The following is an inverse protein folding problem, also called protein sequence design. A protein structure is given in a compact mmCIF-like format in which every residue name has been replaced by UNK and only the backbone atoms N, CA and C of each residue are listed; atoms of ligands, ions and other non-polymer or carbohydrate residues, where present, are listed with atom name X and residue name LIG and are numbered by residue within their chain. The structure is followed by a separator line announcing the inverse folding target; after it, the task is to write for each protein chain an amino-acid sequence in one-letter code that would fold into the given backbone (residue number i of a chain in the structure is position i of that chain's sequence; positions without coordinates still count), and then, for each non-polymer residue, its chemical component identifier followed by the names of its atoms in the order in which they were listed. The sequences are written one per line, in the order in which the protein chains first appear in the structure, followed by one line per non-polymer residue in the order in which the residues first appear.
data_IF_607415288496
#
_entry.id   IF_607415288496
#
_cell.length_a   1.000
_cell.length_b   1.000
_cell.length_c   1.000
_cell.angle_alpha   90.00
_cell.angle_beta   90.00
_cell.angle_gamma   90.00
#
_symmetry.space_group_name_H-M   'P 1'
#
loop_
_entity.id
_entity.type
_entity.pdbx_description
1 polymer ?
#
# COMPACT_ATOMS: atom_id res chain seq x y z
N UNK A 1 -14.11 -34.98 -34.46
CA UNK A 1 -13.96 -35.55 -32.87
C UNK A 1 -13.06 -34.67 -32.19
N UNK A 2 -13.55 -34.12 -31.53
CA UNK A 2 -12.74 -32.82 -30.39
C UNK A 2 -13.08 -31.25 -31.10
N UNK A 3 -14.27 -30.38 -30.90
CA UNK A 3 -14.60 -29.81 -29.07
C UNK A 3 -14.08 -28.53 -29.08
N UNK A 4 -15.03 -27.62 -28.53
CA UNK A 4 -15.19 -26.27 -28.68
C UNK A 4 -14.45 -25.62 -28.06
N UNK A 5 -14.40 -24.08 -27.88
CA UNK A 5 -14.19 -23.03 -27.15
C UNK A 5 -14.37 -21.88 -27.31
N UNK A 6 -15.76 -21.66 -27.04
CA UNK A 6 -16.33 -20.22 -27.19
C UNK A 6 -15.26 -19.25 -26.90
N UNK A 7 -15.34 -17.89 -28.12
CA UNK A 7 -14.35 -17.10 -27.56
C UNK A 7 -14.91 -15.66 -28.36
N UNK A 8 -16.03 -15.22 -27.78
CA UNK A 8 -16.57 -13.76 -28.20
C UNK A 8 -15.10 -12.79 -28.44
N UNK A 9 -14.63 -12.54 -29.80
CA UNK A 9 -14.23 -11.50 -30.25
C UNK A 9 -14.46 -10.49 -30.03
N UNK A 10 -14.59 -9.45 -29.07
CA UNK A 10 -14.16 -8.05 -28.88
C UNK A 10 -13.19 -7.47 -30.34
N UNK A 11 -13.48 -7.46 -31.17
CA UNK A 11 -12.34 -6.86 -31.81
C UNK A 11 -12.36 -5.22 -32.11
N UNK A 12 -11.09 -4.31 -31.67
CA UNK A 12 -11.25 -3.28 -31.15
C UNK A 12 -10.16 -2.85 -31.93
N UNK A 13 -11.08 -1.85 -32.94
CA UNK A 13 -9.56 -1.10 -34.20
C UNK A 13 -9.90 0.37 -34.05
N UNK A 14 -8.44 1.42 -33.86
CA UNK A 14 -7.96 2.20 -33.43
C UNK A 14 -7.69 2.95 -34.99
N UNK A 15 -9.28 4.10 -35.43
CA UNK A 15 -8.47 4.48 -36.91
C UNK A 15 -8.84 6.15 -36.66
N UNK A 16 -8.02 6.90 -37.16
CA UNK A 16 -7.74 8.31 -37.24
C UNK A 16 -8.10 8.81 -38.40
N UNK A 17 -9.21 9.38 -37.97
CA UNK A 17 -10.40 10.64 -39.03
C UNK A 17 -9.96 11.76 -39.75
N UNK A 18 -9.90 12.22 -41.14
CA UNK A 18 -9.61 13.88 -41.52
C UNK A 18 -10.41 13.94 -41.78
N UNK A 19 -10.75 15.54 -41.66
CA UNK A 19 -11.89 16.77 -42.13
C UNK A 19 -12.63 16.64 -43.70
N UNK A 20 -13.55 15.83 -43.91
CA UNK A 20 -13.99 16.38 -45.24
C UNK A 20 -15.49 17.39 -45.11
N UNK A 21 -15.93 17.93 -46.30
CA UNK A 21 -16.65 18.91 -45.92
C UNK A 21 -18.03 18.37 -46.34
N UNK A 22 -18.89 18.35 -46.18
CA UNK A 22 -20.38 17.77 -46.76
C UNK A 22 -21.34 18.47 -47.65
N UNK A 23 -22.00 17.38 -48.82
CA UNK A 23 -22.42 17.69 -49.71
C UNK A 23 -23.28 16.34 -49.76
N UNK A 24 -24.61 15.52 -49.69
CA UNK A 24 -26.18 15.18 -50.21
C UNK A 24 -26.87 15.43 -49.15
N UNK A 25 -28.03 15.39 -50.35
CA UNK A 25 -29.73 15.56 -49.78
C UNK A 25 -30.10 14.30 -49.19
N UNK A 26 -30.88 14.86 -47.67
CA UNK A 26 -31.42 13.90 -46.64
C UNK A 26 -32.80 13.35 -47.21
N UNK A 27 -33.36 12.29 -46.69
CA UNK A 27 -34.75 11.70 -46.48
C UNK A 27 -35.23 11.07 -45.28
N UNK A 28 -35.93 11.58 -44.32
CA UNK A 28 -36.20 10.50 -43.29
C UNK A 28 -37.44 9.53 -43.20
N UNK A 29 -37.35 8.74 -42.41
CA UNK A 29 -38.14 7.71 -41.71
C UNK A 29 -38.91 6.46 -42.38
N UNK A 30 -38.08 5.79 -42.06
CA UNK A 30 -39.09 4.31 -41.90
C UNK A 30 -38.45 2.99 -40.79
N UNK A 31 -38.48 2.57 -40.38
CA UNK A 31 -38.13 2.01 -39.06
C UNK A 31 -36.62 1.72 -38.65
N UNK A 32 -36.48 2.43 -37.66
CA UNK A 32 -34.74 2.34 -37.69
C UNK A 32 -33.88 1.10 -37.34
N UNK A 33 -33.37 0.42 -38.41
CA UNK A 33 -33.30 -1.21 -38.94
C UNK A 33 -32.00 -1.16 -37.98
N UNK A 34 -31.20 0.23 -37.55
CA UNK A 34 -30.02 -0.01 -36.97
C UNK A 34 -30.11 1.24 -36.41
N UNK A 35 -29.84 0.79 -34.83
CA UNK A 35 -29.77 1.97 -33.81
C UNK A 35 -28.11 2.68 -33.44
N UNK A 36 -28.13 3.70 -33.18
CA UNK A 36 -26.76 4.62 -33.21
C UNK A 36 -26.65 5.16 -31.21
N UNK A 37 -25.91 5.06 -31.22
CA UNK A 37 -25.62 6.14 -29.55
C UNK A 37 -24.22 6.32 -29.47
N UNK A 38 -24.02 7.77 -28.81
CA UNK A 38 -22.54 8.24 -28.84
C UNK A 38 -22.72 8.73 -27.55
N UNK A 39 -21.17 8.41 -27.38
CA UNK A 39 -20.69 9.37 -25.96
C UNK A 39 -19.50 10.00 -26.10
N UNK A 40 -19.46 10.99 -25.52
CA UNK A 40 -18.77 11.99 -25.80
C UNK A 40 -18.39 12.90 -24.54
N UNK A 41 -17.41 13.24 -23.60
CA UNK A 41 -17.12 13.31 -22.33
C UNK A 41 -16.96 14.67 -22.65
N UNK A 42 -17.85 15.28 -21.26
CA UNK A 42 -18.48 17.15 -21.47
C UNK A 42 -17.31 17.52 -19.97
N UNK A 43 -16.96 18.82 -19.87
CA UNK A 43 -16.72 19.77 -21.37
C UNK A 43 -15.79 19.34 -22.17
N UNK A 44 -15.70 19.63 -23.24
CA UNK A 44 -14.21 19.62 -24.34
C UNK A 44 -13.71 21.24 -24.63
N UNK A 45 -12.69 21.02 -24.75
CA UNK A 45 -12.02 22.64 -24.87
C UNK A 45 -11.06 22.75 -26.45
N UNK A 46 -11.48 24.10 -27.03
CA UNK A 46 -10.78 25.03 -28.06
C UNK A 46 -9.59 24.60 -28.05
N UNK A 47 -9.28 24.11 -29.11
CA UNK A 47 -7.57 23.91 -29.24
C UNK A 47 -7.25 22.59 -29.01
N UNK A 48 -8.22 21.96 -28.46
CA UNK A 48 -7.66 20.23 -27.78
C UNK A 48 -8.11 19.53 -28.60
N UNK A 49 -7.99 17.73 -28.27
CA UNK A 49 -8.16 16.92 -29.01
C UNK A 49 -9.63 16.46 -28.16
N UNK A 50 -10.38 15.98 -28.46
CA UNK A 50 -11.44 15.24 -27.86
C UNK A 50 -12.00 13.46 -28.71
N UNK A 51 -11.95 12.70 -27.68
CA UNK A 51 -12.52 11.31 -27.71
C UNK A 51 -14.12 11.12 -28.01
N UNK A 52 -15.22 10.62 -28.56
CA UNK A 52 -16.09 10.02 -28.34
C UNK A 52 -16.19 8.84 -29.23
N UNK A 53 -16.96 7.63 -28.51
CA UNK A 53 -17.51 6.43 -28.71
C UNK A 53 -18.66 6.32 -29.21
N UNK A 54 -18.45 6.13 -30.50
CA UNK A 54 -19.99 6.00 -31.39
C UNK A 54 -20.38 3.94 -31.61
N UNK A 55 -21.70 3.34 -31.05
CA UNK A 55 -22.39 2.23 -30.87
C UNK A 55 -23.31 2.29 -31.91
N UNK A 56 -23.15 1.42 -32.90
CA UNK A 56 -23.97 0.67 -34.10
C UNK A 56 -24.93 -0.63 -33.52
N UNK A 57 -25.92 -0.65 -33.38
CA UNK A 57 -26.49 -1.88 -33.33
C UNK A 57 -27.33 -1.75 -34.38
N UNK A 58 -27.03 -3.42 -35.02
CA UNK A 58 -28.07 -3.84 -36.14
C UNK A 58 -29.73 -4.41 -35.62
N UNK A 59 -30.25 -3.66 -36.43
CA UNK A 59 -31.87 -4.58 -35.91
C UNK A 59 -32.40 -5.20 -37.45
N UNK A 60 -31.56 -5.18 -38.24
CA UNK A 60 -31.76 -5.50 -39.75
C UNK A 60 -31.64 -7.08 -40.13
N UNK A 61 -32.47 -7.60 -40.08
CA UNK A 61 -32.68 -9.14 -40.51
C UNK A 61 -32.01 -9.84 -41.70
N UNK A 62 -30.58 -9.77 -41.72
CA UNK A 62 -29.73 -9.84 -42.86
C UNK A 62 -28.33 -8.82 -42.29
N UNK A 63 -27.19 -9.59 -43.05
CA UNK A 63 -25.82 -8.45 -42.75
C UNK A 63 -25.76 -6.95 -43.29
N UNK A 64 -25.42 -6.46 -42.82
CA UNK A 64 -25.17 -4.90 -43.03
C UNK A 64 -23.64 -4.39 -42.81
N UNK A 65 -23.04 -3.98 -43.88
CA UNK A 65 -21.74 -3.39 -44.27
C UNK A 65 -21.77 -1.84 -43.78
N UNK A 66 -20.77 -1.83 -42.84
CA UNK A 66 -20.28 -0.08 -42.88
C UNK A 66 -19.50 0.13 -43.78
N UNK A 67 -19.86 1.44 -44.13
CA UNK A 67 -19.20 2.27 -44.71
C UNK A 67 -18.48 3.69 -44.46
N UNK A 68 -19.32 4.24 -43.60
CA UNK A 68 -18.44 5.03 -42.30
C UNK A 68 -19.32 5.46 -41.60
N UNK A 69 -18.31 5.89 -40.64
CA UNK A 69 -19.23 6.22 -38.89
C UNK A 69 -18.99 7.81 -38.52
N UNK A 70 -19.41 8.30 -38.18
CA UNK A 70 -18.99 9.90 -37.63
C UNK A 70 -20.05 11.11 -36.93
N UNK A 71 -19.21 11.37 -36.21
CA UNK A 71 -20.27 12.65 -35.33
C UNK A 71 -20.14 13.90 -36.11
N UNK A 72 -21.76 14.91 -36.38
CA UNK A 72 -21.15 15.67 -37.13
C UNK A 72 -22.00 16.97 -35.51
N UNK A 73 -21.50 17.93 -35.50
CA UNK A 73 -21.41 19.47 -34.57
C UNK A 73 -22.45 20.42 -36.08
N UNK A 74 -22.89 20.98 -35.50
CA UNK A 74 -23.10 22.48 -36.15
C UNK A 74 -21.83 23.18 -36.84
N UNK A 75 -20.40 22.86 -36.58
CA UNK A 75 -19.18 23.56 -37.14
C UNK A 75 -18.17 23.23 -38.04
N UNK A 76 -18.43 21.55 -37.22
CA UNK A 76 -17.79 20.32 -38.34
C UNK A 76 -18.30 19.14 -38.25
N UNK A 77 -17.86 18.34 -38.70
CA UNK A 77 -18.13 16.74 -39.55
C UNK A 77 -17.14 15.74 -38.90
N UNK A 78 -16.78 15.13 -38.59
CA UNK A 78 -15.67 14.21 -38.25
C UNK A 78 -16.14 12.96 -38.80
N UNK A 79 -15.50 12.19 -39.71
CA UNK A 79 -15.79 11.17 -40.16
C UNK A 79 -15.01 9.64 -40.45
N UNK A 80 -15.08 9.05 -39.80
CA UNK A 80 -13.91 7.65 -39.94
C UNK A 80 -14.43 6.43 -41.31
N UNK A 81 -13.65 5.84 -42.27
CA UNK A 81 -13.86 4.64 -43.01
C UNK A 81 -14.33 3.79 -42.66
N UNK A 82 -15.32 2.78 -42.52
CA UNK A 82 -15.91 1.52 -41.83
C UNK A 82 -15.89 0.63 -42.57
N UNK A 83 -14.82 0.85 -43.70
CA UNK A 83 -15.23 0.16 -45.29
C UNK A 83 -14.71 -1.38 -44.66
N UNK A 84 -15.64 -2.60 -44.71
CA UNK A 84 -14.58 -3.74 -44.14
C UNK A 84 -15.16 -3.94 -42.99
N UNK A 85 -16.32 -4.14 -42.28
CA UNK A 85 -16.39 -3.85 -41.19
C UNK A 85 -17.85 -4.61 -41.77
N UNK A 86 -18.52 -5.07 -41.17
CA UNK A 86 -19.97 -6.14 -41.16
C UNK A 86 -20.91 -6.33 -39.87
N UNK A 87 -22.14 -6.12 -39.88
CA UNK A 87 -22.85 -6.56 -38.35
C UNK A 87 -23.54 -7.64 -38.83
N UNK A 88 -24.16 -8.83 -37.99
CA UNK A 88 -25.10 -9.17 -38.46
C UNK A 88 -26.33 -8.48 -37.70
N UNK A 89 -27.34 -8.99 -37.58
CA UNK A 89 -28.61 -8.97 -37.07
C UNK A 89 -28.57 -9.14 -35.35
N UNK A 90 -29.00 -8.13 -34.78
CA UNK A 90 -28.67 -8.06 -33.15
C UNK A 90 -27.00 -7.77 -32.66
N UNK A 91 -26.17 -7.91 -33.40
CA UNK A 91 -24.87 -7.25 -33.73
C UNK A 91 -24.21 -6.26 -32.94
N UNK A 92 -23.64 -5.67 -31.95
CA UNK A 92 -23.32 -4.22 -31.43
C UNK A 92 -21.87 -4.21 -31.54
N UNK A 93 -21.40 -2.69 -32.28
CA UNK A 93 -20.03 -2.79 -32.28
C UNK A 93 -19.92 -1.30 -32.09
N UNK A 94 -18.49 -1.11 -31.43
CA UNK A 94 -18.11 0.08 -31.36
C UNK A 94 -17.41 0.58 -31.81
N UNK A 95 -17.08 2.44 -32.38
CA UNK A 95 -16.15 2.48 -33.14
C UNK A 95 -15.91 3.96 -32.09
N UNK A 96 -14.33 4.31 -32.25
CA UNK A 96 -13.93 5.33 -31.58
C UNK A 96 -13.47 6.44 -32.47
N UNK A 97 -14.16 7.72 -32.48
CA UNK A 97 -13.99 8.84 -33.46
C UNK A 97 -12.67 9.71 -32.28
N UNK A 98 -11.83 10.39 -32.81
CA UNK A 98 -10.54 11.14 -32.49
C UNK A 98 -10.80 12.25 -33.55
N UNK A 99 -11.37 13.76 -32.69
CA UNK A 99 -11.65 15.00 -33.46
C UNK A 99 -10.74 15.99 -32.49
N UNK A 100 -10.83 17.29 -33.31
CA UNK A 100 -10.18 18.45 -32.14
C UNK A 100 -10.83 19.57 -32.59
N UNK A 101 -11.28 20.06 -31.75
CA UNK A 101 -12.16 21.83 -31.21
C UNK A 101 -11.49 23.04 -32.14
N UNK A 102 -11.64 23.23 -33.38
CA UNK A 102 -11.00 24.55 -34.11
C UNK A 102 -10.89 25.44 -32.94
N UNK A 103 -9.51 26.68 -33.33
CA UNK A 103 -9.68 27.96 -32.60
C UNK A 103 -11.13 28.77 -32.59
N UNK A 104 -11.56 28.54 -33.75
CA UNK A 104 -12.96 29.65 -34.19
C UNK A 104 -14.18 29.21 -33.56
N UNK A 105 -14.31 28.11 -32.55
CA UNK A 105 -15.58 27.69 -31.83
C UNK A 105 -15.30 28.80 -30.98
N UNK A 106 -16.40 28.99 -30.36
CA UNK A 106 -16.92 30.35 -29.28
C UNK A 106 -17.52 29.18 -28.03
N UNK A 107 -16.94 29.62 -26.77
CA UNK A 107 -17.45 28.45 -25.58
C UNK A 107 -18.75 28.72 -25.76
N UNK A 108 -19.56 27.63 -25.37
CA UNK A 108 -21.19 27.42 -25.23
C UNK A 108 -21.28 26.13 -25.20
N UNK A 109 -22.36 25.83 -25.22
CA UNK A 109 -23.38 24.76 -25.15
C UNK A 109 -23.42 24.23 -26.58
N UNK A 110 -22.66 23.06 -26.93
CA UNK A 110 -23.16 22.92 -28.59
C UNK A 110 -24.29 21.67 -28.93
N UNK A 111 -24.43 21.43 -29.78
CA UNK A 111 -25.52 19.97 -30.41
C UNK A 111 -24.63 19.28 -31.36
N UNK A 112 -24.65 17.85 -31.06
CA UNK A 112 -23.85 17.01 -31.85
C UNK A 112 -25.21 15.59 -32.65
N UNK A 113 -24.67 15.63 -33.49
CA UNK A 113 -25.30 13.80 -33.63
C UNK A 113 -24.38 12.85 -34.38
N UNK A 114 -24.58 11.66 -33.37
CA UNK A 114 -23.70 10.58 -34.59
C UNK A 114 -24.39 10.27 -35.76
N UNK A 115 -23.66 9.46 -36.92
CA UNK A 115 -24.51 8.56 -37.40
C UNK A 115 -23.49 7.60 -38.29
N UNK A 116 -24.18 6.82 -38.86
CA UNK A 116 -23.81 5.65 -39.80
C UNK A 116 -23.96 5.63 -41.03
N UNK A 117 -23.34 5.36 -41.86
CA UNK A 117 -23.51 5.45 -43.14
C UNK A 117 -23.30 3.64 -43.66
N UNK A 118 -24.04 3.05 -43.83
CA UNK A 118 -23.94 1.25 -44.23
C UNK A 118 -24.43 0.98 -45.29
N UNK A 119 -24.51 0.05 -46.33
CA UNK A 119 -25.13 -0.91 -47.53
C UNK A 119 -26.09 -1.88 -46.60
N UNK A 120 -27.22 -2.06 -46.92
CA UNK A 120 -27.89 -3.66 -46.62
C UNK A 120 -28.33 -4.04 -47.78
N UNK A 121 -28.34 -5.14 -47.76
CA UNK A 121 -28.79 -6.35 -48.83
C UNK A 121 -30.98 -6.21 -48.96
N UNK A 122 -31.23 -5.72 -49.61
CA UNK A 122 -32.51 -5.85 -50.12
C UNK A 122 -33.23 -5.97 -51.14
N UNK A 123 -34.27 -7.35 -51.44
CA UNK A 123 -34.57 -7.76 -52.98
C UNK A 123 -33.01 -7.86 -53.63
N UNK A 124 -31.91 -8.74 -53.55
CA UNK A 124 -30.73 -8.81 -54.11
C UNK A 124 -30.27 -7.83 -54.72
N UNK A 125 -30.53 -6.64 -54.41
CA UNK A 125 -29.82 -5.45 -54.40
C UNK A 125 -29.37 -4.86 -53.19
N UNK A 126 -27.92 -4.33 -53.72
CA UNK A 126 -27.17 -3.15 -52.31
C UNK A 126 -27.75 -2.42 -52.59
N UNK A 127 -28.41 -1.63 -50.88
CA UNK A 127 -29.06 0.22 -50.75
C UNK A 127 -28.39 0.55 -49.93
N UNK A 128 -27.63 1.71 -49.89
CA UNK A 128 -27.02 2.52 -49.04
C UNK A 128 -28.40 3.02 -47.88
N UNK A 129 -27.80 3.07 -46.58
CA UNK A 129 -29.12 4.02 -45.96
C UNK A 129 -28.04 4.42 -44.78
N UNK A 130 -28.42 5.39 -44.15
CA UNK A 130 -28.17 6.53 -43.36
C UNK A 130 -28.92 6.21 -41.96
N UNK A 131 -28.21 5.49 -40.78
CA UNK A 131 -29.20 5.62 -39.66
C UNK A 131 -28.35 7.10 -38.60
N UNK A 132 -29.20 7.62 -38.10
CA UNK A 132 -28.51 8.71 -37.03
C UNK A 132 -29.06 8.41 -35.28
N UNK A 133 -28.04 9.07 -34.65
CA UNK A 133 -28.50 8.82 -33.02
C UNK A 133 -29.49 10.31 -32.54
N UNK A 134 -30.33 10.11 -31.63
CA UNK A 134 -30.38 11.23 -30.94
C UNK A 134 -29.74 12.43 -31.08
N UNK A 135 -30.35 13.84 -30.51
CA UNK A 135 -29.27 14.79 -30.31
C UNK A 135 -28.68 14.67 -28.97
N UNK A 136 -27.26 14.71 -28.96
CA UNK A 136 -26.49 15.07 -27.43
C UNK A 136 -26.49 16.41 -27.48
N UNK A 137 -25.73 16.82 -26.50
CA UNK A 137 -25.32 18.58 -25.77
C UNK A 137 -23.87 17.88 -25.44
N UNK A 138 -22.86 19.15 -25.67
CA UNK A 138 -21.52 18.81 -25.30
C UNK A 138 -21.51 20.51 -24.87
N UNK A 139 -20.57 20.89 -23.62
CA UNK A 139 -19.81 21.98 -23.33
C UNK A 139 -19.04 22.22 -23.99
N UNK A 140 -18.32 23.32 -24.57
CA UNK A 140 -17.50 23.71 -24.96
C UNK A 140 -16.65 24.95 -24.16
N UNK A 141 -15.61 24.80 -23.94
CA UNK A 141 -14.61 25.94 -23.22
C UNK A 141 -13.56 26.84 -23.97
N UNK A 142 -12.65 27.33 -23.61
CA UNK A 142 -11.94 28.52 -23.95
C UNK A 142 -11.24 28.48 -22.85
N UNK A 143 -9.51 27.98 -23.08
CA UNK A 143 -8.69 28.00 -22.00
C UNK A 143 -7.93 28.93 -22.14
N UNK A 144 -8.01 30.54 -21.72
CA UNK A 144 -6.75 31.68 -21.25
C UNK A 144 -6.75 32.07 -20.27
N UNK A 145 -6.35 32.31 -19.38
CA UNK A 145 -5.84 33.07 -17.90
C UNK A 145 -6.20 32.00 -16.82
N UNK A 146 -6.42 31.07 -16.61
CA UNK A 146 -6.74 30.50 -15.81
C UNK A 146 -5.76 29.76 -14.68
N UNK A 147 -6.13 29.76 -13.72
CA UNK A 147 -5.28 28.06 -13.10
C UNK A 147 -6.62 27.06 -12.97
N UNK A 148 -6.40 26.29 -13.60
CA UNK A 148 -7.30 24.87 -13.79
C UNK A 148 -6.94 23.70 -12.63
N UNK A 149 -7.97 23.86 -11.92
CA UNK A 149 -7.70 22.50 -10.44
C UNK A 149 -8.81 21.30 -11.08
N UNK A 150 -8.21 20.43 -11.27
CA UNK A 150 -8.87 18.96 -11.55
C UNK A 150 -8.78 17.95 -10.57
N UNK A 151 -9.80 17.87 -9.83
CA UNK A 151 -9.83 16.17 -9.20
C UNK A 151 -9.97 15.05 -9.68
N UNK A 152 -8.04 14.35 -9.86
CA UNK A 152 -7.71 13.21 -10.45
C UNK A 152 -8.52 12.14 -9.98
N UNK A 153 -8.35 11.65 -8.80
CA UNK A 153 -8.81 10.43 -8.23
C UNK A 153 -9.54 10.75 -6.69
N UNK A 154 -10.15 10.38 -6.38
CA UNK A 154 -11.63 9.72 -5.35
C UNK A 154 -11.73 8.62 -5.23
N UNK A 155 -11.72 7.55 -4.07
CA UNK A 155 -12.31 6.49 -4.17
C UNK A 155 -13.61 6.60 -4.02
N UNK A 156 -14.28 6.01 -5.72
CA UNK A 156 -15.87 6.79 -5.68
C UNK A 156 -16.46 5.43 -4.77
N UNK A 157 -16.38 4.80 -3.85
CA UNK A 157 -17.13 4.39 -3.26
C UNK A 157 -16.50 4.19 -1.61
N UNK A 158 -16.99 5.36 -0.75
CA UNK A 158 -16.34 4.78 0.43
C UNK A 158 -17.52 4.26 1.44
N UNK A 159 -16.85 3.55 2.58
CA UNK A 159 -17.62 2.67 3.54
C UNK A 159 -18.43 3.87 4.11
N UNK A 160 -19.20 4.16 5.24
CA UNK A 160 -19.71 4.85 6.00
C UNK A 160 -18.84 5.34 7.18
N UNK A 161 -18.29 6.33 7.17
CA UNK A 161 -16.73 7.29 7.76
C UNK A 161 -15.73 6.64 7.92
N UNK A 162 -15.03 7.05 6.40
CA UNK A 162 -14.05 7.00 6.40
C UNK A 162 -12.82 8.07 5.51
N UNK A 163 -12.15 8.76 6.09
CA UNK A 163 -11.01 9.26 5.45
C UNK A 163 -11.01 9.12 4.10
N UNK A 164 -10.89 10.27 3.11
CA UNK A 164 -10.77 9.83 1.90
C UNK A 164 -9.33 10.80 1.21
N UNK A 165 -9.09 10.11 0.77
CA UNK A 165 -7.90 10.66 -0.15
C UNK A 165 -8.25 11.42 -1.62
N UNK A 166 -8.09 12.53 -1.36
CA UNK A 166 -8.57 13.11 -2.78
C UNK A 166 -7.11 14.03 -3.26
N UNK A 167 -6.89 13.05 -4.36
CA UNK A 167 -5.95 13.60 -5.47
C UNK A 167 -6.35 14.54 -6.40
N UNK A 168 -5.48 16.13 -6.22
CA UNK A 168 -5.85 16.93 -7.42
C UNK A 168 -4.67 17.38 -7.88
N UNK A 169 -4.84 17.77 -9.27
CA UNK A 169 -3.84 18.35 -10.15
C UNK A 169 -4.62 19.80 -10.48
N UNK A 170 -3.47 20.58 -10.22
CA UNK A 170 -3.60 22.08 -10.68
C UNK A 170 -2.40 22.59 -11.50
N UNK A 171 -3.17 22.87 -12.58
CA UNK A 171 -2.34 23.32 -14.19
C UNK A 171 -2.67 24.65 -14.12
N UNK A 172 -1.66 25.57 -13.57
CA UNK A 172 -1.03 26.79 -14.37
C UNK A 172 -1.17 27.52 -15.63
N UNK A 173 -1.61 27.91 -16.13
CA UNK A 173 -2.00 27.84 -17.79
C UNK A 173 -1.43 29.31 -18.48
N UNK A 174 -0.77 29.84 -17.32
CA UNK A 174 -0.11 31.97 -17.55
C UNK A 174 -0.53 32.91 -16.59
N UNK A 175 -0.75 32.48 -15.45
CA UNK A 175 -0.26 33.18 -14.47
C UNK A 175 0.71 33.75 -13.85
N UNK A 176 1.18 34.66 -13.65
CA UNK A 176 2.47 35.03 -13.28
C UNK A 176 2.96 34.30 -11.40
N UNK A 177 4.72 34.02 -11.67
CA UNK A 177 4.76 32.57 -10.38
C UNK A 177 4.52 33.58 -8.83
N UNK A 178 4.16 34.22 -8.54
CA UNK A 178 3.92 35.32 -7.45
C UNK A 178 3.01 35.19 -6.36
N UNK A 179 1.75 34.94 -7.02
CA UNK A 179 0.44 35.32 -6.75
C UNK A 179 0.07 34.06 -5.61
N UNK A 180 -0.08 34.75 -3.94
CA UNK A 180 -0.28 33.97 -2.93
C UNK A 180 -1.86 33.03 -3.41
N UNK A 181 -1.98 31.82 -3.35
CA UNK A 181 -2.68 30.90 -4.09
C UNK A 181 -3.49 30.37 -2.15
N UNK A 182 -4.90 30.04 -2.30
CA UNK A 182 -5.74 29.42 -0.81
C UNK A 182 -6.38 28.56 -1.74
N UNK A 183 -5.47 26.90 -1.20
CA UNK A 183 -6.82 26.10 -1.55
C UNK A 183 -7.60 25.76 -0.75
N UNK A 184 -9.18 25.65 -0.66
CA UNK A 184 -10.40 25.31 0.31
C UNK A 184 -10.96 24.26 -0.34
N UNK A 185 -11.12 22.68 0.39
CA UNK A 185 -11.98 21.86 -0.02
C UNK A 185 -13.26 21.77 0.71
N UNK A 186 -14.39 21.85 0.44
CA UNK A 186 -15.59 21.54 1.05
C UNK A 186 -16.06 20.65 0.54
N UNK A 187 -17.07 19.73 1.65
CA UNK A 187 -18.43 19.03 1.09
C UNK A 187 -19.83 19.33 1.84
N UNK A 188 -20.71 19.65 1.15
CA UNK A 188 -21.71 20.18 1.26
C UNK A 188 -21.96 21.51 2.12
N UNK A 189 -21.25 22.39 1.47
CA UNK A 189 -21.04 23.58 2.19
C UNK A 189 -19.92 23.31 3.85
N UNK A 190 -19.54 22.03 4.26
CA UNK A 190 -18.29 22.04 5.40
C UNK A 190 -17.04 21.88 4.83
N UNK A 191 -16.30 22.76 5.62
CA UNK A 191 -15.34 23.34 5.40
C UNK A 191 -13.88 21.86 5.50
N UNK A 192 -13.59 20.87 4.89
CA UNK A 192 -12.99 20.17 4.98
C UNK A 192 -11.01 20.00 5.07
N UNK A 193 -10.49 20.86 4.31
CA UNK A 193 -8.91 21.47 4.56
C UNK A 193 -9.19 22.80 4.19
N UNK A 194 -7.92 23.18 4.12
CA UNK A 194 -7.78 24.81 4.13
C UNK A 194 -6.21 24.68 4.04
N UNK A 195 -5.71 25.06 2.59
CA UNK A 195 -3.62 25.24 2.34
C UNK A 195 -3.38 26.49 1.47
N UNK A 196 -2.36 26.77 2.15
CA UNK A 196 -1.78 28.20 1.57
C UNK A 196 -1.06 27.31 0.65
N UNK A 197 -1.24 27.69 -0.63
CA UNK A 197 0.04 27.29 -1.73
C UNK A 197 0.87 28.44 -2.06
N UNK A 198 2.30 27.83 -2.09
CA UNK A 198 3.49 28.60 -2.56
C UNK A 198 3.77 28.36 -3.75
N UNK A 199 3.74 29.23 -4.57
CA UNK A 199 4.02 29.52 -5.87
C UNK A 199 3.33 27.72 -7.01
N UNK A 200 2.76 27.82 -8.12
CA UNK A 200 2.57 27.31 -9.27
C UNK A 200 3.19 28.11 -10.31
N UNK A 201 3.97 27.82 -10.98
CA UNK A 201 5.04 28.22 -12.21
C UNK A 201 3.92 28.12 -13.76
N UNK A 202 4.16 29.25 -14.52
CA UNK A 202 3.22 28.97 -15.59
C UNK A 202 3.92 27.91 -16.24
N UNK A 203 2.77 27.13 -16.90
CA UNK A 203 2.51 25.93 -17.65
C UNK A 203 3.42 24.96 -16.68
N UNK A 204 3.22 24.31 -15.57
CA UNK A 204 3.37 23.28 -14.87
C UNK A 204 2.19 22.84 -14.34
N UNK A 205 2.27 21.71 -14.10
CA UNK A 205 1.22 20.91 -13.52
C UNK A 205 1.60 20.56 -12.27
N UNK A 206 0.99 20.66 -11.13
CA UNK A 206 1.06 20.40 -9.50
C UNK A 206 0.25 19.13 -9.05
N UNK A 207 0.61 18.41 -8.53
CA UNK A 207 -0.15 17.49 -7.98
C UNK A 207 -0.45 17.56 -6.45
N UNK A 208 -1.51 17.30 -6.10
CA UNK A 208 -1.67 17.38 -4.49
C UNK A 208 -2.07 16.07 -3.56
N UNK A 209 -2.01 15.02 -2.89
CA UNK A 209 -2.97 14.54 -2.75
C UNK A 209 -3.08 14.73 -1.02
N UNK A 210 -4.22 15.11 -1.12
CA UNK A 210 -4.95 15.36 0.33
C UNK A 210 -5.93 14.87 1.31
N UNK A 211 -5.46 14.19 2.66
CA UNK A 211 -6.42 12.89 3.19
C UNK A 211 -7.37 13.86 3.89
N UNK A 212 -8.99 13.45 4.09
CA UNK A 212 -10.09 14.33 4.58
C UNK A 212 -10.83 13.76 5.18
N UNK A 213 -11.69 13.73 6.78
CA UNK A 213 -12.27 13.33 7.03
C UNK A 213 -13.67 13.52 5.96
N UNK A 214 -14.51 12.98 5.98
CA UNK A 214 -16.38 13.30 5.21
C UNK A 214 -16.87 13.65 6.52
N UNK A 215 -18.30 14.47 5.95
CA UNK A 215 -19.26 14.44 6.88
C UNK A 215 -19.84 13.13 6.65
N UNK A 216 -21.02 12.61 8.06
CA UNK A 216 -21.47 11.56 7.91
C UNK A 216 -22.59 11.65 6.77
N UNK A 217 -23.17 10.60 5.80
CA UNK A 217 -24.28 11.09 5.13
C UNK A 217 -24.52 9.47 4.84
N UNK A 218 -25.33 8.74 5.31
CA UNK A 218 -25.56 7.19 5.23
C UNK A 218 -25.83 6.50 3.79
N UNK A 219 -26.36 7.50 3.20
CA UNK A 219 -26.66 6.93 1.43
C UNK A 219 -26.91 8.42 0.66
N UNK A 220 -25.84 8.26 -0.36
CA UNK A 220 -26.27 9.86 -0.70
C UNK A 220 -24.61 9.93 -1.71
N UNK A 221 -25.27 11.28 -2.28
CA UNK A 221 -24.16 11.77 -3.00
C UNK A 221 -23.47 12.85 -2.43
N UNK A 222 -22.46 12.85 -2.06
CA UNK A 222 -21.79 14.23 -1.63
C UNK A 222 -20.91 14.87 -2.37
N UNK A 223 -21.22 16.01 -2.77
CA UNK A 223 -20.59 16.83 -3.90
C UNK A 223 -19.00 17.49 -3.01
N UNK A 224 -18.13 17.08 -3.65
CA UNK A 224 -16.59 17.52 -2.87
C UNK A 224 -16.28 18.80 -4.09
N UNK A 225 -15.98 20.18 -3.51
CA UNK A 225 -15.91 21.16 -4.02
C UNK A 225 -14.54 21.61 -3.93
N UNK A 226 -13.47 21.67 -4.33
CA UNK A 226 -12.40 22.10 -4.58
C UNK A 226 -12.63 23.89 -5.11
N UNK A 227 -12.08 24.54 -4.22
CA UNK A 227 -11.78 25.95 -4.32
C UNK A 227 -10.30 26.80 -4.60
N UNK A 228 -9.88 26.88 -5.24
CA UNK A 228 -8.12 27.75 -5.62
C UNK A 228 -8.60 29.24 -5.74
N UNK A 229 -8.68 30.02 -4.88
CA UNK A 229 -8.80 31.20 -4.94
C UNK A 229 -7.16 32.23 -5.22
N UNK A 230 -6.73 32.69 -5.86
CA UNK A 230 -5.26 33.10 -6.50
C UNK A 230 -4.98 35.14 -6.82
N UNK A 231 -5.65 35.66 -5.71
CA UNK A 231 -6.06 36.86 -5.41
C UNK A 231 -6.50 37.91 -6.62
N UNK A 232 -6.33 37.27 -8.32
CA UNK A 232 -7.09 37.73 -9.17
C UNK A 232 -8.20 37.01 -9.66
N UNK A 233 -8.53 35.79 -9.14
CA UNK A 233 -9.70 34.57 -9.62
C UNK A 233 -9.46 33.91 -8.15
N UNK A 234 -10.70 32.79 -9.09
CA UNK A 234 -11.02 31.54 -8.33
C UNK A 234 -11.17 30.81 -9.28
N UNK A 235 -10.85 29.51 -9.07
CA UNK A 235 -11.08 28.17 -9.98
C UNK A 235 -11.96 27.34 -9.36
N UNK A 236 -12.11 27.07 -9.53
CA UNK A 236 -13.63 25.77 -8.60
C UNK A 236 -13.77 24.17 -9.61
N UNK A 237 -13.16 23.33 -9.00
CA UNK A 237 -13.88 22.06 -9.42
C UNK A 237 -14.84 21.68 -8.60
N UNK A 238 -16.10 20.17 -9.01
CA UNK A 238 -16.43 19.99 -8.00
C UNK A 238 -16.85 18.36 -8.70
N UNK A 239 -16.49 17.33 -7.98
CA UNK A 239 -16.36 16.01 -7.66
C UNK A 239 -17.35 14.98 -6.96
N UNK A 240 -18.67 14.35 -7.94
CA UNK A 240 -19.16 13.97 -6.54
C UNK A 240 -18.89 12.54 -6.20
N UNK A 241 -19.03 12.02 -5.01
CA UNK A 241 -18.41 11.07 -4.38
C UNK A 241 -19.40 10.23 -4.19
N UNK A 242 -20.19 9.31 -4.83
CA UNK A 242 -21.31 8.47 -4.85
C UNK A 242 -21.20 7.37 -2.82
N UNK A 243 -21.62 8.13 -1.92
CA UNK A 243 -21.73 7.17 -1.00
C UNK A 243 -22.72 6.05 -1.39
N UNK A 244 -22.59 4.52 -1.89
CA UNK A 244 -23.28 3.85 -1.66
C UNK A 244 -24.09 3.76 -0.47
N UNK A 245 -25.66 3.49 -0.34
CA UNK A 245 -26.24 2.73 0.67
C UNK A 245 -25.43 1.06 0.18
N UNK A 246 -24.96 1.03 1.94
CA UNK A 246 -24.59 -0.64 2.20
C UNK A 246 -25.74 -1.42 1.32
N UNK A 247 -25.51 -1.87 0.40
CA UNK A 247 -25.84 -3.54 -0.48
C UNK A 247 -26.66 -3.99 0.54
N UNK A 248 -27.68 -3.95 1.33
CA UNK A 248 -28.49 -4.97 1.14
C UNK A 248 -28.79 -5.87 0.28
N UNK A 249 -27.51 -6.78 -0.16
CA UNK A 249 -27.75 -8.24 -0.14
C UNK A 249 -28.63 -8.94 0.39
N UNK A 250 -28.99 -9.73 0.15
CA UNK A 250 -30.15 -10.96 1.14
C UNK A 250 -28.94 -11.21 2.52
N UNK A 251 -29.12 -10.55 3.88
CA UNK A 251 -28.73 -10.85 5.00
C UNK A 251 -28.46 -12.31 5.02
N UNK A 252 -27.55 -13.16 4.47
CA UNK A 252 -26.65 -14.25 4.92
C UNK A 252 -26.54 -14.77 6.07
N UNK A 253 -27.70 -14.75 7.07
CA UNK A 253 -27.50 -15.27 8.51
C UNK A 253 -26.28 -16.64 8.52
N UNK A 254 -26.43 -17.22 7.68
CA UNK A 254 -25.11 -18.32 7.84
C UNK A 254 -24.16 -17.78 8.01
N UNK A 255 -23.45 -17.07 6.79
CA UNK A 255 -22.37 -16.47 6.05
C UNK A 255 -22.01 -15.50 7.57
N UNK A 256 -22.83 -14.52 7.74
CA UNK A 256 -22.30 -13.47 8.73
C UNK A 256 -22.20 -14.51 10.35
N UNK A 257 -23.02 -15.26 10.34
CA UNK A 257 -22.52 -16.16 11.52
C UNK A 257 -21.47 -17.11 11.75
N UNK A 258 -21.00 -17.79 10.56
CA UNK A 258 -19.50 -18.00 10.41
C UNK A 258 -18.52 -17.13 10.43
N UNK A 259 -18.33 -16.12 9.86
CA UNK A 259 -17.53 -15.19 9.83
C UNK A 259 -17.44 -14.16 11.70
N UNK A 260 -18.63 -14.02 12.25
CA UNK A 260 -18.53 -13.62 13.62
C UNK A 260 -18.24 -14.72 14.73
N UNK A 261 -18.34 -16.17 14.31
CA UNK A 261 -17.79 -17.33 15.57
C UNK A 261 -16.47 -17.21 14.75
N UNK A 262 -15.86 -16.92 13.83
CA UNK A 262 -14.66 -17.19 13.02
C UNK A 262 -13.55 -15.33 14.09
N UNK A 263 -14.31 -14.59 13.64
CA UNK A 263 -13.63 -13.25 14.51
C UNK A 263 -13.80 -13.54 16.22
N UNK A 264 -14.83 -13.97 16.83
CA UNK A 264 -14.66 -14.18 18.30
C UNK A 264 -14.04 -15.00 18.48
N UNK A 265 -13.40 -16.18 17.54
CA UNK A 265 -12.39 -17.43 17.99
C UNK A 265 -11.36 -16.67 17.77
N UNK A 266 -10.80 -15.87 16.66
CA UNK A 266 -9.76 -15.21 16.84
C UNK A 266 -9.18 -14.14 17.65
N UNK A 267 -10.23 -13.60 18.04
CA UNK A 267 -9.97 -12.60 19.30
C UNK A 267 -9.18 -13.08 20.57
N UNK A 268 -10.51 -14.20 20.93
CA UNK A 268 -9.80 -14.90 22.39
C UNK A 268 -8.39 -15.61 22.15
N UNK A 269 -8.33 -16.22 20.96
CA UNK A 269 -6.83 -16.66 20.60
C UNK A 269 -5.63 -15.84 20.85
N UNK A 270 -6.32 -14.49 20.20
CA UNK A 270 -5.11 -13.04 20.15
C UNK A 270 -5.20 -12.39 21.67
N UNK A 271 -6.10 -12.62 22.45
CA UNK A 271 -6.32 -12.05 24.00
C UNK A 271 -5.88 -13.02 24.81
N UNK A 272 -6.11 -14.16 24.75
CA UNK A 272 -5.31 -15.47 25.68
C UNK A 272 -3.77 -15.40 24.96
N UNK A 273 -3.20 -14.99 24.37
CA UNK A 273 -1.84 -15.37 23.89
C UNK A 273 -1.56 -13.65 24.47
N UNK A 274 -2.01 -12.25 24.73
CA UNK A 274 -1.71 -11.32 25.00
C UNK A 274 -1.96 -11.46 27.10
N UNK A 275 -2.39 -12.12 27.52
CA UNK A 275 -2.38 -11.90 28.91
C UNK A 275 -0.96 -13.22 29.09
N UNK A 276 -1.03 -14.19 28.18
CA UNK A 276 0.79 -15.06 28.28
C UNK A 276 1.21 -14.09 28.40
N UNK A 277 1.58 -13.18 27.45
CA UNK A 277 2.83 -12.49 27.19
C UNK A 277 2.82 -11.49 28.67
N UNK A 278 1.82 -10.94 29.06
CA UNK A 278 2.12 -10.08 30.24
C UNK A 278 2.08 -11.27 31.61
N UNK A 279 1.93 -12.28 31.69
CA UNK A 279 1.95 -13.22 32.70
C UNK A 279 3.70 -13.46 32.57
N UNK A 280 4.15 -13.68 31.51
CA UNK A 280 5.46 -13.41 31.24
C UNK A 280 6.27 -12.26 31.36
N UNK A 281 5.60 -11.16 32.38
CA UNK A 281 6.38 -10.20 32.61
C UNK A 281 6.56 -9.24 31.69
N UNK A 282 5.99 -9.32 29.93
CA UNK A 282 6.31 -8.95 28.78
C UNK A 282 5.51 -7.87 28.31
N UNK A 283 5.68 -6.56 27.50
CA UNK A 283 4.53 -5.80 27.26
C UNK A 283 4.90 -5.62 25.67
N UNK A 284 3.41 -5.50 24.45
CA UNK A 284 3.79 -5.20 23.47
C UNK A 284 3.63 -4.03 23.09
N UNK A 285 3.92 -2.96 22.68
CA UNK A 285 3.66 -1.78 22.40
C UNK A 285 2.46 -1.75 21.29
N UNK A 286 1.04 -1.07 21.20
CA UNK A 286 0.11 -1.45 20.60
C UNK A 286 -0.74 -2.67 20.36
N UNK A 287 -0.26 -3.68 20.98
CA UNK A 287 -1.05 -5.05 20.70
C UNK A 287 -2.76 -4.77 21.52
N UNK A 288 -2.41 -4.07 22.70
CA UNK A 288 -3.76 -3.62 23.54
C UNK A 288 -4.96 -2.77 23.26
N UNK A 289 -4.44 -1.44 22.05
CA UNK A 289 -5.19 -0.77 21.18
C UNK A 289 -5.61 -1.70 20.15
N UNK A 290 -4.73 -2.68 19.97
CA UNK A 290 -5.41 -3.22 18.62
C UNK A 290 -6.13 -4.22 19.44
N UNK A 291 -6.18 -4.81 20.01
CA UNK A 291 -7.22 -5.63 21.08
C UNK A 291 -8.21 -5.13 21.54
N UNK A 292 -8.40 -4.05 21.82
CA UNK A 292 -9.80 -2.56 22.35
C UNK A 292 -10.32 -2.69 20.94
N UNK A 293 -9.72 -2.22 19.65
CA UNK A 293 -10.13 -2.12 18.41
C UNK A 293 -11.20 -3.54 17.99
N UNK A 294 -10.06 -4.56 18.17
CA UNK A 294 -10.92 -6.09 17.95
C UNK A 294 -11.82 -6.16 18.35
N UNK A 295 -12.24 -6.06 19.66
CA UNK A 295 -13.08 -6.09 20.93
C UNK A 295 -14.03 -5.26 20.30
N UNK A 296 -14.46 -4.06 20.12
CA UNK A 296 -15.37 -2.98 19.52
C UNK A 296 -16.02 -3.45 18.05
N UNK A 297 -15.03 -4.10 17.26
CA UNK A 297 -15.79 -4.26 16.10
C UNK A 297 -16.14 -5.85 15.96
N UNK A 298 -16.16 -6.34 16.71
CA UNK A 298 -16.73 -7.57 17.03
C UNK A 298 -17.91 -7.40 17.80
N UNK A 299 -17.82 -6.76 18.42
CA UNK A 299 -19.40 -5.97 19.39
C UNK A 299 -20.33 -4.94 18.28
N UNK A 300 -19.84 -4.19 17.10
CA UNK A 300 -20.53 -3.93 16.67
C UNK A 300 -21.25 -4.83 15.31
N UNK A 301 -20.00 -5.84 15.02
CA UNK A 301 -20.24 -6.83 14.29
C UNK A 301 -21.53 -7.67 14.58
N UNK A 302 -21.86 -7.82 16.05
CA UNK A 302 -22.43 -8.72 16.74
C UNK A 302 -23.83 -7.94 16.65
N UNK A 303 -24.03 -6.86 16.91
CA UNK A 303 -25.10 -6.18 17.19
C UNK A 303 -25.46 -5.73 15.77
N UNK A 304 -25.20 -5.53 14.59
CA UNK A 304 -25.84 -5.21 13.19
C UNK A 304 -25.83 -6.86 12.73
N UNK A 305 -25.26 -7.86 13.64
CA UNK A 305 -25.91 -9.42 12.95
C UNK A 305 -27.51 -9.30 13.39
N UNK A 306 -27.76 -8.67 14.39
CA UNK A 306 -29.40 -8.97 15.09
C UNK A 306 -29.96 -8.18 14.64
N UNK A 307 -29.54 -6.95 13.82
CA UNK A 307 -30.77 -5.96 12.78
C UNK A 307 -30.15 -6.45 11.53
N UNK A 308 -29.64 -7.99 11.33
CA UNK A 308 -29.75 -8.44 10.16
C UNK A 308 -29.20 -7.27 8.76
N UNK A 309 -28.51 -6.93 8.92
CA UNK A 309 -27.53 -6.14 8.38
C UNK A 309 -26.36 -6.65 7.45
N UNK A 310 -26.01 -6.37 6.31
CA UNK A 310 -25.10 -7.19 5.80
C UNK A 310 -22.95 -6.63 6.08
N UNK A 311 -23.31 -5.35 6.43
CA UNK A 311 -22.29 -4.79 6.81
C UNK A 311 -21.54 -5.31 8.63
N UNK A 312 -22.20 -6.43 9.19
CA UNK A 312 -21.61 -7.52 9.79
C UNK A 312 -20.63 -8.26 9.60
N UNK A 313 -20.14 -8.79 8.45
CA UNK A 313 -19.48 -9.35 7.85
C UNK A 313 -18.27 -8.54 7.57
N UNK A 314 -18.23 -7.37 7.66
CA UNK A 314 -17.32 -6.60 7.17
C UNK A 314 -16.66 -6.21 8.43
N UNK A 315 -17.35 -5.85 9.58
CA UNK A 315 -17.07 -5.62 10.77
C UNK A 315 -16.14 -6.79 11.73
N UNK A 316 -16.81 -8.26 11.36
CA UNK A 316 -16.07 -9.28 11.64
C UNK A 316 -14.95 -9.44 11.03
N UNK A 317 -14.50 -9.31 9.66
CA UNK A 317 -13.50 -9.33 9.19
C UNK A 317 -12.29 -8.22 9.40
N UNK A 318 -13.04 -6.88 10.40
CA UNK A 318 -12.06 -5.83 10.39
C UNK A 318 -11.79 -6.43 12.00
N UNK A 319 -12.43 -6.99 13.25
CA UNK A 319 -11.91 -7.86 14.21
C UNK A 319 -10.89 -8.67 13.48
N UNK A 320 -10.83 -9.17 13.01
CA UNK A 320 -10.32 -10.64 12.59
C UNK A 320 -8.92 -10.35 12.43
N UNK A 321 -8.66 -9.08 11.16
CA UNK A 321 -7.50 -8.58 11.36
C UNK A 321 -6.87 -7.89 12.19
N UNK A 322 -7.32 -7.10 12.97
CA UNK A 322 -7.07 -6.53 13.86
C UNK A 322 -6.28 -7.58 15.21
N UNK A 323 -7.19 -8.59 15.67
CA UNK A 323 -6.77 -9.95 16.11
C UNK A 323 -5.58 -10.09 15.97
N UNK A 324 -5.30 -10.88 14.33
CA UNK A 324 -4.26 -11.37 13.97
C UNK A 324 -2.77 -10.24 13.80
N UNK A 325 -2.78 -9.16 13.80
CA UNK A 325 -1.83 -8.27 14.24
C UNK A 325 -1.69 -7.90 15.25
N UNK A 326 -2.60 -7.66 16.50
CA UNK A 326 -2.33 -7.74 18.16
C UNK A 326 -1.44 -9.03 18.23
N UNK A 327 -1.55 -10.38 17.79
CA UNK A 327 -1.23 -12.07 18.14
C UNK A 327 0.26 -11.47 17.36
N UNK A 328 0.51 -11.05 16.16
CA UNK A 328 1.68 -11.39 15.69
C UNK A 328 2.66 -10.02 16.54
N UNK A 329 2.12 -8.87 17.08
CA UNK A 329 3.00 -8.05 17.62
C UNK A 329 3.68 -8.59 19.12
N UNK A 330 2.73 -9.86 19.60
CA UNK A 330 3.13 -10.66 20.84
C UNK A 330 3.59 -11.57 20.29
N UNK A 331 3.75 -12.10 19.28
CA UNK A 331 4.92 -13.36 19.02
C UNK A 331 6.41 -12.16 18.66
N UNK A 332 6.26 -10.87 18.05
CA UNK A 332 7.31 -10.41 17.51
C UNK A 332 8.25 -9.92 18.92
N UNK A 333 7.50 -9.60 19.93
CA UNK A 333 7.53 -9.22 21.49
C UNK A 333 8.73 -10.15 22.26
N UNK A 334 7.93 -11.48 22.22
CA UNK A 334 8.78 -13.03 22.44
C UNK A 334 9.91 -12.97 21.67
N UNK A 335 10.16 -13.11 20.35
CA UNK A 335 11.54 -12.96 19.65
C UNK A 335 12.73 -11.40 19.91
N UNK A 336 11.90 -10.36 20.11
CA UNK A 336 12.78 -9.80 20.36
C UNK A 336 13.45 -9.66 21.78
N UNK A 337 13.21 -10.31 23.00
CA UNK A 337 13.48 -10.32 24.17
C UNK A 337 14.09 -10.96 24.10
N UNK A 338 13.90 -12.39 23.30
CA UNK A 338 14.87 -13.79 23.01
C UNK A 338 16.16 -13.28 22.51
N UNK A 339 16.53 -12.07 21.74
CA UNK A 339 17.07 -11.85 20.55
C UNK A 339 18.14 -10.99 22.00
N UNK A 340 17.55 -10.06 22.32
CA UNK A 340 18.59 -9.42 23.30
C UNK A 340 18.97 -10.02 24.70
N UNK A 341 18.35 -11.23 25.23
CA UNK A 341 19.04 -12.13 25.85
C UNK A 341 20.12 -12.62 25.53
N UNK A 342 20.06 -13.41 24.19
CA UNK A 342 21.59 -13.84 23.61
C UNK A 342 22.46 -13.28 23.30
N UNK A 343 22.50 -12.21 22.77
CA UNK A 343 23.11 -11.06 22.54
C UNK A 343 24.05 -10.34 23.48
N UNK A 344 23.13 -11.08 25.29
CA UNK A 344 24.10 -10.21 26.09
C UNK A 344 25.08 -11.51 26.20
N UNK A 345 24.19 -12.35 26.40
CA UNK A 345 25.21 -13.55 26.63
C UNK A 345 26.43 -13.74 25.89
N UNK A 346 25.60 -13.76 24.72
CA UNK A 346 26.99 -13.90 23.72
C UNK A 346 28.38 -12.24 23.61
N UNK A 347 27.90 -11.32 24.48
CA UNK A 347 28.75 -10.27 24.92
C UNK A 347 29.44 -10.46 26.07
N UNK A 348 28.99 -10.83 27.07
CA UNK A 348 29.91 -11.33 28.29
C UNK A 348 30.67 -12.54 27.89
N UNK A 349 30.32 -13.66 26.95
CA UNK A 349 31.40 -14.40 26.28
C UNK A 349 32.63 -14.18 25.82
N UNK A 350 32.44 -13.01 24.98
CA UNK A 350 33.19 -12.15 23.80
C UNK A 350 33.98 -11.46 24.94
N UNK A 351 33.19 -10.84 25.99
CA UNK A 351 34.58 -10.04 26.50
C UNK A 351 35.36 -10.58 27.74
N UNK A 352 34.77 -11.88 28.24
CA UNK A 352 36.06 -12.70 29.39
C UNK A 352 36.90 -13.29 28.52
N UNK A 353 36.75 -13.48 27.00
CA UNK A 353 37.86 -14.36 26.09
C UNK A 353 38.76 -13.05 25.61
N UNK A 354 38.21 -12.00 26.20
CA UNK A 354 39.05 -10.55 25.20
C UNK A 354 39.73 -10.50 26.44
N UNK A 355 39.48 -10.75 27.73
CA UNK A 355 40.21 -10.35 29.69
C UNK A 355 41.39 -12.05 29.67
N UNK A 356 41.11 -12.34 28.47
CA UNK A 356 42.01 -13.84 28.86
C UNK A 356 41.56 -15.20 29.24
N UNK A 357 39.93 -15.04 29.87
CA UNK A 357 39.75 -16.55 30.26
C UNK A 357 39.48 -17.16 29.15
N UNK A 358 39.95 -18.72 29.17
CA UNK A 358 40.10 -19.57 28.30
C UNK A 358 39.90 -20.73 29.04
N UNK A 359 39.59 -22.03 28.46
CA UNK A 359 39.29 -23.21 28.58
C UNK A 359 38.10 -23.76 27.99
N UNK A 360 38.23 -25.28 28.84
CA UNK A 360 36.97 -25.79 27.84
C UNK A 360 35.73 -25.62 28.26
N UNK A 361 35.26 -24.74 29.78
CA UNK A 361 34.55 -23.78 30.22
C UNK A 361 34.22 -23.39 29.71
N UNK A 362 35.09 -22.25 28.82
CA UNK A 362 34.66 -21.31 27.77
C UNK A 362 34.26 -21.64 26.48
N UNK A 363 34.76 -22.96 26.07
CA UNK A 363 34.16 -23.37 24.50
C UNK A 363 32.77 -23.90 24.91
N UNK A 364 32.65 -24.45 26.04
CA UNK A 364 31.00 -24.97 26.56
C UNK A 364 30.07 -23.59 26.45
N UNK A 365 30.63 -22.62 27.02
CA UNK A 365 29.67 -21.73 27.04
C UNK A 365 29.49 -20.99 25.75
N UNK A 366 30.83 -21.28 24.89
CA UNK A 366 30.02 -20.34 23.36
C UNK A 366 29.41 -21.49 22.68
N UNK A 367 29.22 -22.61 22.84
CA UNK A 367 28.61 -23.89 22.42
C UNK A 367 27.21 -23.60 22.68
N UNK A 368 26.57 -23.06 24.16
CA UNK A 368 25.62 -23.01 24.61
C UNK A 368 24.83 -21.86 23.81
N UNK A 369 26.01 -20.77 24.01
CA UNK A 369 25.43 -19.45 23.04
C UNK A 369 24.45 -20.25 21.09
N UNK A 370 25.54 -20.79 20.52
CA UNK A 370 25.21 -21.03 19.47
C UNK A 370 24.43 -22.10 19.49
N UNK A 371 23.62 -22.80 20.17
CA UNK A 371 22.47 -23.84 20.53
C UNK A 371 21.44 -22.79 20.80
N UNK A 372 21.10 -21.41 21.48
CA UNK A 372 20.76 -20.68 22.14
C UNK A 372 19.71 -20.18 20.29
N UNK A 373 21.09 -19.20 19.64
CA UNK A 373 20.82 -18.63 18.36
C UNK A 373 20.01 -19.88 17.73
N UNK A 374 20.02 -21.18 17.34
CA UNK A 374 19.64 -22.33 17.13
C UNK A 374 17.92 -22.31 17.54
N UNK A 375 18.07 -22.19 18.62
CA UNK A 375 16.94 -22.16 19.11
C UNK A 375 15.39 -20.59 18.82
N UNK A 376 16.25 -19.90 18.64
CA UNK A 376 15.46 -18.51 18.20
C UNK A 376 15.47 -18.35 17.07
N UNK A 377 16.22 -19.00 15.80
CA UNK A 377 15.65 -19.45 14.43
C UNK A 377 14.52 -20.38 14.36
N UNK A 378 14.51 -21.66 14.85
CA UNK A 378 13.27 -22.27 15.05
C UNK A 378 12.05 -21.40 15.67
N UNK A 379 12.16 -20.65 16.48
CA UNK A 379 11.36 -19.64 17.15
C UNK A 379 11.03 -18.78 16.17
N UNK A 380 11.59 -18.49 15.42
CA UNK A 380 11.08 -17.42 14.17
C UNK A 380 10.14 -18.49 13.09
N UNK A 381 10.49 -19.32 12.65
CA UNK A 381 9.81 -20.13 12.31
C UNK A 381 8.01 -20.93 13.02
N UNK A 382 8.20 -20.87 13.74
CA UNK A 382 6.97 -21.11 14.45
C UNK A 382 5.98 -19.62 14.72
N UNK A 383 6.43 -18.23 15.22
CA UNK A 383 6.31 -17.13 15.43
C UNK A 383 5.32 -16.70 13.68
N UNK A 384 6.49 -16.52 12.71
CA UNK A 384 6.53 -15.79 11.44
C UNK A 384 5.79 -16.57 10.19
N UNK A 385 6.17 -17.96 10.47
CA UNK A 385 4.82 -19.11 9.03
C UNK A 385 3.80 -19.62 10.04
N UNK A 386 4.32 -20.40 11.23
CA UNK A 386 3.04 -20.74 11.87
C UNK A 386 1.92 -20.00 12.62
N UNK A 387 3.02 -19.06 13.06
CA UNK A 387 1.28 -17.94 13.85
C UNK A 387 1.36 -18.72 15.32
N UNK A 388 2.09 -19.74 15.72
CA UNK A 388 2.05 -20.62 17.22
C UNK A 388 2.57 -20.16 18.19
N UNK A 389 1.53 -19.43 18.82
CA UNK A 389 2.27 -18.63 20.36
C UNK A 389 2.42 -19.73 21.25
N UNK A 390 1.95 -20.93 21.64
CA UNK A 390 2.03 -21.49 22.20
C UNK A 390 3.79 -22.43 21.97
N UNK A 391 4.07 -22.80 21.21
CA UNK A 391 5.42 -23.48 20.42
C UNK A 391 6.66 -22.17 20.95
N UNK A 392 6.40 -20.87 20.51
CA UNK A 392 7.27 -19.35 20.65
C UNK A 392 7.31 -19.20 21.92
N UNK A 393 6.43 -19.48 22.53
CA UNK A 393 6.58 -19.03 24.50
C UNK A 393 7.35 -19.60 24.75
N UNK A 394 7.41 -21.48 24.59
CA UNK A 394 7.86 -23.17 24.83
C UNK A 394 9.38 -22.55 24.42
N UNK A 395 9.73 -21.47 23.44
CA UNK A 395 11.11 -21.51 22.76
C UNK A 395 11.73 -20.16 23.53
N UNK A 396 10.79 -19.50 24.15
CA UNK A 396 11.27 -18.36 25.26
C UNK A 396 11.54 -18.21 26.23
N UNK A 397 10.76 -19.54 26.78
CA UNK A 397 10.75 -20.17 28.34
C UNK A 397 12.02 -21.08 28.59
N UNK A 398 12.80 -21.96 27.56
CA UNK A 398 13.64 -22.57 27.18
C UNK A 398 15.00 -21.82 26.94
N UNK A 399 14.90 -20.66 26.56
CA UNK A 399 16.12 -19.59 26.60
C UNK A 399 16.18 -19.29 27.36
N UNK A 400 14.95 -18.80 28.08
CA UNK A 400 15.26 -17.88 29.26
C UNK A 400 15.77 -18.99 30.71
N UNK A 401 15.60 -19.63 30.45
CA UNK A 401 16.06 -20.75 31.89
C UNK A 401 17.82 -21.68 31.45
N UNK A 402 17.89 -21.33 30.34
CA UNK A 402 19.51 -22.21 29.70
C UNK A 402 20.38 -21.15 29.17
N UNK A 403 20.16 -20.00 29.28
CA UNK A 403 20.80 -18.79 29.54
C UNK A 403 21.77 -18.56 30.60
N UNK A 404 20.88 -19.46 32.08
CA UNK A 404 21.74 -19.29 33.21
C UNK A 404 22.96 -20.25 33.38
N UNK A 405 22.98 -21.33 32.56
CA UNK A 405 24.10 -22.39 32.03
C UNK A 405 25.53 -21.71 31.55
N UNK A 406 24.96 -20.48 30.63
CA UNK A 406 25.78 -19.44 29.97
C UNK A 406 26.82 -19.32 31.13
N UNK A 407 25.63 -18.17 31.76
CA UNK A 407 26.66 -17.59 32.89
C UNK A 407 27.55 -18.37 34.23
N UNK A 408 26.83 -19.44 34.04
CA UNK A 408 27.60 -20.81 34.73
C UNK A 408 28.97 -21.01 34.41
N UNK A 409 28.63 -21.36 33.23
CA UNK A 409 30.22 -21.92 32.81
C UNK A 409 31.22 -20.81 32.55
N UNK A 410 30.77 -19.54 32.12
CA UNK A 410 31.39 -18.51 32.40
C UNK A 410 31.77 -18.47 33.88
N UNK A 411 31.69 -18.49 35.02
CA UNK A 411 31.84 -18.05 36.45
C UNK A 411 32.72 -19.35 36.96
N UNK A 412 32.62 -20.82 36.62
CA UNK A 412 33.47 -21.73 36.49
C UNK A 412 34.91 -21.37 35.38
N UNK A 413 34.61 -20.99 34.20
CA UNK A 413 35.77 -20.82 34.18
C UNK A 413 36.84 -19.44 34.48
N UNK A 414 35.91 -18.38 35.14
CA UNK A 414 36.59 -17.14 35.98
C UNK A 414 37.48 -18.19 36.99
N UNK A 415 37.24 -18.88 37.62
CA UNK A 415 37.43 -19.56 38.97
C UNK A 415 38.30 -20.69 38.45
N UNK A 416 38.56 -21.30 37.36
CA UNK A 416 39.80 -22.33 36.79
C UNK A 416 40.81 -21.06 36.59
N UNK A 417 40.49 -19.84 35.78
CA UNK A 417 41.47 -18.79 35.62
C UNK A 417 42.53 -18.43 36.43
N UNK A 418 41.60 -17.89 37.60
CA UNK A 418 42.48 -17.35 38.81
C UNK A 418 42.92 -18.40 39.72
N UNK A 419 42.52 -19.57 39.66
CA UNK A 419 43.21 -20.64 39.90
C UNK A 419 45.16 -21.19 39.66
N UNK A 420 44.77 -21.11 38.12
CA UNK A 420 45.60 -21.22 37.48
C UNK A 420 46.64 -20.37 37.00
N UNK A 421 46.04 -18.85 37.22
CA UNK A 421 47.00 -17.70 37.34
C UNK A 421 47.69 -17.68 38.81
N UNK A 422 46.93 -18.13 39.86
CA UNK A 422 47.31 -17.75 41.56
C UNK A 422 48.63 -19.08 40.95
N UNK A 423 48.46 -20.47 40.63
CA UNK A 423 49.71 -20.97 40.36
C UNK A 423 51.00 -20.91 40.08
N UNK A 424 50.49 -20.27 38.91
CA UNK A 424 51.39 -19.24 38.04
C UNK A 424 52.18 -18.52 38.85
N UNK A 425 51.69 -17.86 39.36
CA UNK A 425 52.06 -16.37 40.34
C UNK A 425 53.23 -17.05 41.67
N UNK A 426 52.53 -18.21 42.32
CA UNK A 426 53.62 -19.06 42.77
C UNK A 426 54.69 -19.74 42.69
N UNK A 427 54.51 -19.97 41.49
CA UNK A 427 55.27 -20.94 40.56
C UNK A 427 56.76 -19.67 40.46
N UNK A 428 56.29 -18.48 39.55
CA UNK A 428 57.24 -17.32 39.59
C UNK A 428 58.05 -17.11 40.69
N UNK A 429 56.68 -16.52 41.84
CA UNK A 429 57.12 -16.23 42.72
C UNK A 429 58.71 -17.05 43.43
N UNK A 430 58.47 -18.32 43.44
CA UNK A 430 59.47 -19.34 43.99
C UNK A 430 60.43 -19.38 43.05
N UNK A 431 60.58 -19.26 41.62
CA UNK A 431 61.79 -19.01 40.93
C UNK A 431 62.34 -17.75 41.02
N UNK A 432 61.58 -16.59 41.76
CA UNK A 432 62.17 -15.49 41.92
C UNK A 432 63.27 -15.86 43.22
N UNK A 433 62.43 -16.38 43.98
CA UNK A 433 63.12 -16.76 45.52
C UNK A 433 64.36 -17.43 44.97
N UNK A 434 64.08 -18.34 44.68
CA UNK A 434 65.61 -19.13 44.18
C UNK A 434 66.34 -18.31 43.10
N UNK A 435 65.93 -17.87 42.92
CA UNK A 435 66.87 -16.98 41.96
C UNK A 435 67.92 -15.68 42.75
N UNK A 436 67.39 -15.25 43.61
CA UNK A 436 67.87 -14.55 45.15
C UNK A 436 68.72 -15.29 45.96
N UNK A 437 68.51 -16.72 45.92
CA UNK A 437 69.16 -17.43 46.93
C UNK A 437 70.43 -17.74 45.87
N UNK A 438 70.28 -17.96 44.64
CA UNK A 438 71.67 -18.87 44.07
C UNK A 438 72.59 -16.84 43.62
N UNK A 439 71.93 -15.81 43.77
CA UNK A 439 72.52 -14.83 43.81
C UNK A 439 73.12 -14.43 45.10
N UNK A 440 72.61 -14.91 45.93
CA UNK A 440 73.31 -14.54 47.18
C UNK A 440 74.83 -15.90 47.07
N UNK A 441 75.01 -16.53 46.62
CA UNK A 441 75.81 -17.61 46.73
C UNK A 441 76.56 -17.45 45.83
N UNK A 442 76.59 -16.74 44.37
CA UNK A 442 77.34 -16.50 43.68
C UNK A 442 78.04 -14.76 44.09
N UNK A 443 79.63 -15.33 44.07
CA UNK A 443 80.26 -13.71 44.01
C UNK A 443 79.50 -12.36 43.78
N UNK A 444 80.23 -11.57 44.65
CA UNK A 444 79.81 -9.73 44.45
C UNK A 444 79.42 -9.17 43.41
N UNK A 445 80.28 -9.37 42.23
CA UNK A 445 80.44 -8.82 40.96
C UNK A 445 79.21 -9.02 40.11
N UNK A 446 78.54 -10.29 40.35
CA UNK A 446 77.49 -10.68 39.54
C UNK A 446 75.83 -10.35 39.50
N UNK A 447 76.08 -9.48 41.13
CA UNK A 447 74.73 -9.09 41.93
C UNK A 447 73.98 -8.24 41.00
N UNK A 448 74.79 -7.17 40.97
CA UNK A 448 73.48 -6.13 39.95
C UNK A 448 73.29 -6.38 38.86
N UNK A 449 73.62 -7.09 37.80
CA UNK A 449 73.28 -7.48 36.42
C UNK A 449 71.84 -8.03 36.88
N UNK A 450 71.65 -9.31 37.34
CA UNK A 450 70.49 -9.86 37.50
C UNK A 450 69.50 -9.60 38.24
N UNK A 451 69.58 -8.55 39.35
CA UNK A 451 68.43 -8.09 40.00
C UNK A 451 68.02 -6.69 39.25
N UNK A 452 68.35 -6.55 38.76
CA UNK A 452 67.86 -5.01 37.38
C UNK A 452 67.33 -5.85 36.25
N UNK A 453 67.74 -7.04 35.76
CA UNK A 453 67.08 -7.79 34.64
C UNK A 453 65.54 -8.31 35.01
N UNK A 454 65.56 -9.08 36.55
CA UNK A 454 64.56 -9.99 37.36
C UNK A 454 63.45 -8.79 37.50
N UNK A 455 63.80 -6.92 38.59
CA UNK A 455 62.87 -6.32 38.58
C UNK A 455 62.60 -6.06 37.05
N UNK A 456 62.92 -5.56 36.16
CA UNK A 456 62.03 -5.06 34.82
C UNK A 456 60.71 -6.40 34.29
N UNK A 457 61.32 -7.68 34.64
CA UNK A 457 60.15 -8.80 34.04
C UNK A 457 59.10 -8.87 35.21
N UNK A 458 59.31 -8.46 36.16
CA UNK A 458 58.21 -8.58 37.47
C UNK A 458 57.43 -7.01 37.03
N UNK A 459 57.71 -6.33 36.87
CA UNK A 459 57.57 -4.56 36.48
C UNK A 459 56.39 -4.76 35.14
N UNK A 460 56.36 -6.02 34.69
CA UNK A 460 55.69 -5.95 33.23
C UNK A 460 54.58 -6.50 33.36
N UNK A 461 54.94 -7.88 34.13
CA UNK A 461 53.53 -8.61 34.51
C UNK A 461 52.95 -7.86 35.72
N UNK A 462 53.09 -7.45 36.68
CA UNK A 462 51.79 -6.81 37.79
C UNK A 462 51.11 -5.37 37.36
N UNK A 463 51.91 -4.96 36.40
CA UNK A 463 50.32 -3.79 35.65
C UNK A 463 49.50 -4.46 35.12
N UNK A 464 49.44 -5.80 34.40
CA UNK A 464 48.49 -6.88 33.81
C UNK A 464 47.58 -6.80 35.23
N UNK A 465 47.65 -6.58 36.19
CA UNK A 465 47.10 -7.16 37.07
C UNK A 465 45.85 -6.04 37.90
N UNK A 466 45.97 -4.73 38.00
CA UNK A 466 45.71 -3.35 38.50
C UNK A 466 44.61 -3.25 37.66
N UNK A 467 44.62 -3.70 36.00
CA UNK A 467 43.79 -3.45 34.95
C UNK A 467 42.14 -4.74 35.26
N UNK A 468 42.28 -5.56 36.09
CA UNK A 468 41.94 -6.85 36.42
C UNK A 468 40.58 -7.00 37.63
N UNK A 469 41.07 -5.76 38.78
CA UNK A 469 40.45 -6.02 39.98
C UNK A 469 39.50 -4.56 39.82
#
# INVERSE_FOLDING_TARGET
MLVQSILKKKVVILLIALAIPPEVPYQPLGQQLIEVTALLESPIYIGLQFNATITVTSRYHGEVRLLAVGISFTWSTFEVSARGLSIEENQTTTIFIIGAVPEHVKPGMYRFRAYVKAAVLEDMRWRTIVAESKLYQVRIKKIEGEILVDILDVEHSLPESQEACIALTLINTGIEPKLPCLLLLYANNTELHRENLTWLSPGKEFMLNISVTLPYVPAGVIDITAILNYSIGIATDTFRVRIEPERKGEFNATLALLVISEANRTYNLAFSAYIKLIQDNLSAVGADLLLTEASSMLIKAISLFNEMNSTAIFYANKSIAYSRDATLLVLLRYINVTEQIIERAERKVKTYRMLGVRGEKMERAQAKVEELKGELSKMRGYALIDMDVDKTRRSYQKVLTEVDEVDKFIDEAKAEHIETRARSMTYILAQVILSIIILVYIGNRMRLLVVRLLFRVATKKVRGVELLC
#
